data_IF_677454233019
#
_entry.id   IF_677454233019
#
_cell.length_a   1.000
_cell.length_b   1.000
_cell.length_c   1.000
_cell.angle_alpha   90.00
_cell.angle_beta   90.00
_cell.angle_gamma   90.00
#
_symmetry.space_group_name_H-M   'P 1'
#
loop_
_entity.id
_entity.type
_entity.pdbx_description
1 polymer ?
#
# COMPACT_ATOMS: atom_id res chain seq x y z
N UNK A 1 35.51 5.64 -27.44
CA UNK A 1 34.41 4.53 -26.34
C UNK A 1 35.08 4.74 -25.32
N UNK A 2 34.49 5.39 -24.04
CA UNK A 2 34.70 5.57 -22.87
C UNK A 2 33.85 3.88 -22.38
N UNK A 3 34.48 2.90 -21.77
CA UNK A 3 34.07 1.81 -21.27
C UNK A 3 33.72 1.85 -20.04
N UNK A 4 32.19 2.35 -20.07
CA UNK A 4 31.54 2.75 -18.84
C UNK A 4 32.10 1.87 -17.39
N UNK A 5 31.97 0.66 -17.49
CA UNK A 5 32.26 -0.02 -16.42
C UNK A 5 33.94 0.34 -15.14
N UNK A 6 35.07 1.29 -16.29
CA UNK A 6 36.44 1.70 -16.25
C UNK A 6 35.97 2.25 -14.74
N UNK A 7 35.01 3.84 -14.78
CA UNK A 7 34.87 4.87 -13.82
C UNK A 7 34.36 4.12 -12.41
N UNK A 8 33.00 3.62 -13.22
CA UNK A 8 32.22 2.90 -11.53
C UNK A 8 33.62 1.57 -10.60
N UNK A 9 33.96 0.86 -11.28
CA UNK A 9 35.43 -0.21 -10.75
C UNK A 9 36.03 0.88 -9.84
N UNK A 10 36.27 2.00 -10.51
CA UNK A 10 37.70 2.73 -9.68
C UNK A 10 36.99 4.05 -9.05
N UNK A 11 36.35 4.16 -9.07
CA UNK A 11 35.08 5.40 -8.09
C UNK A 11 35.50 5.42 -7.07
N UNK A 12 35.65 6.67 -5.74
CA UNK A 12 36.33 6.74 -5.00
C UNK A 12 34.70 6.51 -4.21
N UNK A 13 35.61 5.17 -2.78
CA UNK A 13 34.36 4.50 -2.06
C UNK A 13 33.12 5.73 -1.71
N UNK A 14 34.19 7.03 -0.97
CA UNK A 14 32.78 8.17 -0.47
C UNK A 14 31.94 7.73 -1.09
N UNK A 15 32.17 8.13 -3.00
CA UNK A 15 31.40 8.66 -3.68
C UNK A 15 30.45 7.43 -3.58
N UNK A 16 30.78 6.02 -4.04
CA UNK A 16 30.19 4.89 -3.96
C UNK A 16 28.78 4.51 -3.24
N UNK A 17 29.05 5.22 -1.99
CA UNK A 17 28.23 5.23 -0.57
C UNK A 17 27.35 5.97 -1.60
N UNK A 18 27.58 7.46 -1.36
CA UNK A 18 26.35 8.27 -1.34
C UNK A 18 25.55 7.79 -2.61
N UNK A 19 25.75 7.57 -3.71
CA UNK A 19 24.97 6.68 -4.74
C UNK A 19 24.78 5.74 -4.38
N UNK A 20 24.82 4.57 -3.50
CA UNK A 20 24.24 3.75 -2.92
C UNK A 20 22.68 4.04 -2.33
N UNK A 21 23.26 4.61 -1.55
CA UNK A 21 22.18 5.87 -0.42
C UNK A 21 20.91 6.56 -1.51
N UNK A 22 21.26 7.28 -2.49
CA UNK A 22 20.67 7.57 -3.30
C UNK A 22 19.51 6.65 -3.74
N UNK A 23 20.12 5.82 -4.37
CA UNK A 23 19.36 4.46 -5.44
C UNK A 23 18.60 3.65 -4.16
N UNK A 24 18.97 3.24 -2.82
CA UNK A 24 17.84 3.08 -1.94
C UNK A 24 16.68 3.69 -1.34
N UNK A 25 17.02 4.90 -1.35
CA UNK A 25 16.13 5.70 -1.16
C UNK A 25 14.83 6.16 -2.40
N UNK A 26 15.54 5.96 -3.84
CA UNK A 26 14.71 6.17 -4.93
C UNK A 26 13.89 4.96 -4.98
N UNK A 27 14.25 3.24 -4.76
CA UNK A 27 13.55 2.35 -4.44
C UNK A 27 12.58 2.04 -3.99
N UNK A 28 12.77 2.65 -2.71
CA UNK A 28 11.61 3.15 -1.01
C UNK A 28 10.64 4.06 -1.67
N UNK A 29 11.18 4.89 -2.31
CA UNK A 29 10.07 5.69 -3.10
C UNK A 29 9.33 5.14 -4.12
N UNK A 30 9.37 4.23 -4.47
CA UNK A 30 9.01 3.03 -5.61
C UNK A 30 8.60 2.29 -4.72
N UNK A 31 8.57 1.78 -3.91
CA UNK A 31 8.16 0.49 -3.13
C UNK A 31 6.93 1.31 -2.30
N UNK A 32 7.13 2.58 -1.76
CA UNK A 32 6.15 3.04 -1.03
C UNK A 32 4.84 3.57 -1.97
N UNK A 33 5.11 4.24 -3.31
CA UNK A 33 4.04 4.46 -4.63
C UNK A 33 3.16 3.15 -4.83
N UNK A 34 4.09 2.24 -4.92
CA UNK A 34 3.37 0.61 -5.35
C UNK A 34 2.38 0.08 -4.37
N UNK A 35 2.75 0.22 -3.15
CA UNK A 35 2.28 -0.01 -1.68
C UNK A 35 1.05 0.52 -1.89
N UNK A 36 0.78 2.18 -1.86
CA UNK A 36 -0.33 3.19 -1.96
C UNK A 36 -1.56 3.12 -2.40
N UNK A 37 -1.04 2.62 -4.64
CA UNK A 37 -1.72 1.96 -5.47
C UNK A 37 -2.42 1.02 -4.87
N UNK A 38 -1.94 -0.19 -4.55
CA UNK A 38 -2.32 -1.90 -4.16
C UNK A 38 -3.29 -1.24 -2.67
N UNK A 39 -2.79 -0.68 -1.81
CA UNK A 39 -3.66 -0.46 -0.55
C UNK A 39 -4.98 0.44 -1.13
N UNK A 40 -4.90 1.41 -1.96
CA UNK A 40 -6.04 2.34 -2.28
C UNK A 40 -6.90 1.37 -3.48
N UNK A 41 -6.62 0.24 -4.37
CA UNK A 41 -7.35 -0.97 -5.28
C UNK A 41 -7.89 -2.04 -4.25
N UNK A 42 -7.37 -2.17 -2.94
CA UNK A 42 -7.73 -3.23 -2.41
C UNK A 42 -8.97 -2.14 -1.22
N UNK A 43 -8.63 -1.06 -0.98
CA UNK A 43 -9.87 -0.07 -0.24
C UNK A 43 -11.10 -0.16 -1.22
N UNK A 44 -10.90 0.04 -2.64
CA UNK A 44 -11.80 0.30 -3.48
C UNK A 44 -12.73 -1.00 -3.55
N UNK A 45 -11.87 -2.17 -3.77
CA UNK A 45 -12.61 -3.45 -3.60
C UNK A 45 -13.78 -3.65 -2.34
N UNK A 46 -12.69 -3.54 -1.42
CA UNK A 46 -13.54 -3.78 0.02
C UNK A 46 -14.73 -2.88 0.09
N UNK A 47 -15.05 -1.91 -0.49
CA UNK A 47 -16.11 -0.62 -0.61
C UNK A 47 -17.14 -1.15 -1.56
N UNK A 48 -16.35 -1.85 -2.68
CA UNK A 48 -17.73 -2.24 -3.47
C UNK A 48 -18.07 -3.37 -3.08
N UNK A 49 -17.24 -4.38 -2.13
CA UNK A 49 -18.00 -5.35 -1.50
C UNK A 49 -19.29 -5.00 -0.65
N UNK A 50 -18.82 -3.80 0.05
CA UNK A 50 -19.64 -3.19 1.36
C UNK A 50 -20.81 -2.90 0.75
N UNK A 51 -20.70 -2.11 -0.33
CA UNK A 51 -22.12 -1.61 -0.96
C UNK A 51 -22.79 -2.86 -1.30
N UNK A 52 -22.51 -3.95 -2.03
CA UNK A 52 -22.94 -4.77 -2.20
C UNK A 52 -23.73 -5.76 -1.40
N UNK A 53 -23.30 -6.22 0.10
CA UNK A 53 -23.74 -6.42 1.27
C UNK A 53 -24.74 -5.65 2.02
N UNK A 54 -25.10 -4.43 1.93
CA UNK A 54 -25.60 -3.63 1.88
C UNK A 54 -26.68 -3.35 1.38
N UNK A 55 -26.59 -3.77 0.04
CA UNK A 55 -27.86 -3.61 -1.73
C UNK A 55 -28.65 -4.77 -1.44
N UNK A 56 -27.89 -6.31 -0.86
CA UNK A 56 -28.59 -6.98 -1.19
C UNK A 56 -29.73 -7.10 0.64
N UNK A 57 -29.20 -6.47 1.49
CA UNK A 57 -29.86 -6.36 2.97
C UNK A 57 -30.96 -5.83 2.78
N UNK A 58 -32.42 -6.48 3.31
CA UNK A 58 -33.22 -5.66 3.74
C UNK A 58 -33.11 -4.09 4.15
N UNK A 59 -33.96 -2.81 3.75
CA UNK A 59 -33.46 -1.78 4.43
C UNK A 59 -32.03 -1.01 4.39
N UNK A 60 -31.27 -1.36 3.24
CA UNK A 60 -30.10 -0.86 3.00
C UNK A 60 -29.18 -0.32 4.25
N UNK A 61 -28.70 -0.83 5.57
CA UNK A 61 -27.76 -1.20 5.97
C UNK A 61 -26.70 -2.49 6.32
N UNK A 62 -26.03 -2.47 6.42
CA UNK A 62 -24.63 -3.94 6.44
C UNK A 62 -25.29 -4.27 7.88
N UNK A 63 -25.66 -5.53 7.48
CA UNK A 63 -25.65 -6.27 9.05
C UNK A 63 -24.67 -6.61 9.77
N UNK A 64 -23.57 -6.65 9.20
CA UNK A 64 -22.14 -6.50 10.10
C UNK A 64 -22.03 -5.18 11.18
N UNK A 65 -22.23 -4.22 9.98
CA UNK A 65 -22.59 -2.52 11.28
C UNK A 65 -23.40 -2.93 12.17
N UNK A 66 -24.32 -3.05 11.61
CA UNK A 66 -25.41 -3.48 12.93
C UNK A 66 -25.41 -4.26 13.86
N UNK A 67 -24.55 -5.58 13.65
CA UNK A 67 -24.00 -6.27 14.65
C UNK A 67 -22.81 -5.39 16.12
N UNK A 68 -22.17 -5.31 15.47
CA UNK A 68 -20.72 -4.66 15.95
C UNK A 68 -21.35 -3.05 16.54
N UNK A 69 -22.47 -2.65 16.45
CA UNK A 69 -23.11 -1.47 17.20
C UNK A 69 -24.35 -1.75 17.73
N UNK A 70 -24.71 -3.00 18.23
CA UNK A 70 -25.25 -3.44 19.33
C UNK A 70 -25.11 -3.37 20.33
N UNK A 71 -25.55 -2.61 21.66
CA UNK A 71 -25.16 -2.55 23.29
C UNK A 71 -25.21 -4.40 23.87
N UNK A 72 -23.99 -4.06 24.59
CA UNK A 72 -23.93 -5.61 24.96
C UNK A 72 -24.70 -6.25 25.78
N UNK A 73 -25.82 -5.71 26.16
CA UNK A 73 -27.18 -6.06 26.84
C UNK A 73 -28.17 -6.80 25.87
N UNK A 74 -28.07 -7.03 24.60
CA UNK A 74 -28.87 -7.20 23.42
C UNK A 74 -27.96 -8.57 22.60
N UNK A 75 -26.96 -9.14 23.25
CA UNK A 75 -26.10 -10.23 22.90
C UNK A 75 -26.41 -11.41 24.58
N UNK A 76 -26.83 -11.01 25.29
CA UNK A 76 -27.86 -12.57 25.78
C UNK A 76 -29.62 -12.71 25.71
#
# INVERSE_FOLDING_TARGET
MIFYPFRFRNADPAYMGMFREEVESFKDRLRKRGKDKRDIALAEDEADEKAKRIAASPGGLDPQEVFDSLPEVMFE
#
